data_IF_818871159014
#
_entry.id   IF_818871159014
#
_cell.length_a   1.000
_cell.length_b   1.000
_cell.length_c   1.000
_cell.angle_alpha   90.00
_cell.angle_beta   90.00
_cell.angle_gamma   90.00
#
_symmetry.space_group_name_H-M   'P 1'
#
loop_
_entity.id
_entity.type
_entity.pdbx_description
1 polymer ?
#
# COMPACT_ATOMS: atom_id res chain seq x y z
N UNK A 1 -24.09 2.02 -12.87
CA UNK A 1 -22.26 2.13 -13.70
C UNK A 1 -21.77 1.57 -12.26
N UNK A 2 -20.80 0.30 -12.73
CA UNK A 2 -19.61 -0.18 -11.68
C UNK A 2 -18.99 -0.33 -12.25
N UNK A 3 -17.81 0.21 -12.97
CA UNK A 3 -16.66 0.22 -14.11
C UNK A 3 -16.48 -0.97 -13.39
N UNK A 4 -16.06 -2.78 -14.27
CA UNK A 4 -15.50 -3.84 -14.05
C UNK A 4 -13.68 -3.97 -13.88
N UNK A 5 -13.20 -2.41 -15.07
CA UNK A 5 -12.00 -1.79 -14.32
C UNK A 5 -11.57 -1.50 -12.98
N UNK A 6 -12.38 -0.57 -12.33
CA UNK A 6 -12.23 -0.58 -10.47
C UNK A 6 -11.60 -1.76 -10.08
N UNK A 7 -12.57 -3.02 -10.26
CA UNK A 7 -12.25 -4.66 -9.51
C UNK A 7 -10.97 -5.23 -10.23
N UNK A 8 -10.68 -5.19 -11.25
CA UNK A 8 -9.23 -5.24 -12.28
C UNK A 8 -8.23 -4.97 -11.59
N UNK A 9 -8.47 -3.34 -11.47
CA UNK A 9 -7.56 -2.68 -11.18
C UNK A 9 -6.99 -3.02 -9.60
N UNK A 10 -7.63 -3.21 -8.86
CA UNK A 10 -7.48 -3.78 -7.33
C UNK A 10 -6.92 -5.43 -7.13
N UNK A 11 -6.96 -6.09 -8.22
CA UNK A 11 -6.27 -7.48 -8.05
C UNK A 11 -5.25 -7.48 -9.16
N UNK A 12 -4.58 -6.25 -9.62
CA UNK A 12 -3.43 -6.11 -9.94
C UNK A 12 -1.81 -6.12 -9.47
N UNK A 13 -1.04 -7.32 -9.36
CA UNK A 13 -0.12 -7.65 -8.93
C UNK A 13 0.79 -6.06 -8.82
N UNK A 14 0.90 -5.68 -7.76
CA UNK A 14 1.75 -4.43 -7.43
C UNK A 14 2.67 -4.69 -7.36
N UNK A 15 3.39 -6.16 -6.17
CA UNK A 15 4.50 -6.85 -5.82
C UNK A 15 4.71 -8.25 -6.94
N UNK A 16 5.87 -8.74 -8.03
CA UNK A 16 5.60 -9.76 -8.75
C UNK A 16 6.39 -10.90 -7.69
N UNK A 17 7.32 -10.35 -6.97
CA UNK A 17 8.20 -11.33 -5.75
C UNK A 17 6.96 -11.63 -4.67
N UNK A 18 6.54 -11.11 -4.48
CA UNK A 18 5.14 -11.51 -3.00
C UNK A 18 4.16 -12.01 -3.38
N UNK A 19 3.62 -11.63 -4.71
CA UNK A 19 2.38 -12.08 -5.16
C UNK A 19 1.39 -10.81 -4.50
N UNK A 20 1.90 -9.49 -4.36
CA UNK A 20 1.24 -8.73 -3.80
C UNK A 20 0.19 -8.09 -4.22
N UNK A 21 -1.30 -7.68 -3.92
CA UNK A 21 -2.16 -7.54 -5.18
C UNK A 21 -2.17 -6.22 -4.72
N UNK A 22 -2.53 -4.75 -5.46
CA UNK A 22 -2.81 -3.68 -5.40
C UNK A 22 -4.12 -3.54 -3.99
N UNK A 23 -5.06 -4.22 -4.05
CA UNK A 23 -5.42 -4.21 -3.42
C UNK A 23 -5.62 -4.34 -1.59
N UNK A 24 -4.57 -5.38 -1.58
CA UNK A 24 -3.79 -5.32 -0.26
C UNK A 24 -3.34 -4.35 0.59
N UNK A 25 -2.41 -3.84 -0.62
CA UNK A 25 -1.80 -2.53 -0.73
C UNK A 25 -2.60 -1.20 -0.47
N UNK A 26 -3.74 -1.47 -0.67
CA UNK A 26 -5.20 -0.29 -0.36
C UNK A 26 -5.65 -0.85 0.74
N UNK A 27 -6.05 -1.87 1.38
CA UNK A 27 -6.57 -2.05 2.27
C UNK A 27 -5.52 -1.63 3.45
N UNK A 28 -4.23 -2.01 3.54
CA UNK A 28 -3.38 -1.51 4.61
C UNK A 28 -3.28 -0.01 4.76
N UNK A 29 -3.37 0.41 3.29
CA UNK A 29 -3.29 1.95 3.87
C UNK A 29 -4.52 2.55 4.53
N UNK A 30 -5.39 1.86 4.39
CA UNK A 30 -6.63 2.11 5.03
C UNK A 30 -6.85 1.69 6.81
N UNK A 31 -6.22 0.59 6.89
CA UNK A 31 -5.83 0.62 8.25
C UNK A 31 -5.00 1.68 8.56
N UNK A 32 -4.42 2.28 7.81
CA UNK A 32 -3.41 3.18 8.37
C UNK A 32 -1.79 3.24 8.27
N UNK A 33 -1.60 2.50 7.42
CA UNK A 33 -0.18 1.84 6.98
C UNK A 33 0.11 3.39 5.90
N UNK A 34 0.26 4.46 5.73
CA UNK A 34 0.61 5.30 5.25
C UNK A 34 1.98 5.46 4.45
N UNK A 35 2.62 4.68 4.80
CA UNK A 35 4.01 4.79 4.47
C UNK A 35 4.86 3.32 4.33
N UNK A 36 5.82 3.42 3.10
CA UNK A 36 6.48 1.72 2.69
C UNK A 36 7.25 1.23 3.64
N UNK A 37 7.05 1.71 4.76
CA UNK A 37 7.85 0.72 6.21
C UNK A 37 6.52 0.28 6.67
N UNK A 38 6.00 0.96 7.04
CA UNK A 38 4.51 0.38 7.54
C UNK A 38 4.18 -0.73 7.00
N UNK A 39 3.77 -0.69 5.60
CA UNK A 39 3.08 -1.66 4.55
C UNK A 39 4.32 -2.87 4.45
N UNK A 40 5.78 -2.70 4.53
CA UNK A 40 6.67 -3.48 4.57
C UNK A 40 6.73 -4.32 5.68
N UNK A 41 6.02 -3.75 6.83
CA UNK A 41 6.15 -4.25 8.18
C UNK A 41 4.76 -4.88 8.16
N UNK A 42 3.64 -4.79 7.42
CA UNK A 42 2.38 -5.59 7.61
C UNK A 42 2.27 -6.38 6.90
N UNK A 43 2.43 -5.69 5.19
CA UNK A 43 2.01 -6.74 4.00
C UNK A 43 3.34 -7.23 3.50
N UNK A 44 4.70 -7.13 4.11
CA UNK A 44 5.88 -7.52 3.72
C UNK A 44 6.21 -6.93 2.09
N UNK A 45 5.98 -5.82 1.71
CA UNK A 45 6.05 -5.47 0.61
C UNK A 45 7.47 -5.42 0.36
N UNK A 46 8.13 -5.72 -0.88
CA UNK A 46 9.42 -5.06 -1.07
C UNK A 46 10.60 -5.60 -0.03
N UNK A 47 10.63 -7.15 0.54
CA UNK A 47 11.16 -7.89 0.96
C UNK A 47 11.50 -8.56 0.08
N UNK A 48 11.26 -9.05 -0.93
CA UNK A 48 12.04 -10.09 -2.12
C UNK A 48 13.17 -10.18 -2.76
N UNK A 49 13.86 -10.64 -3.24
CA UNK A 49 14.66 -10.49 -4.49
C UNK A 49 15.34 -9.72 -5.06
N UNK A 50 14.03 -8.67 -5.28
CA UNK A 50 14.21 -7.41 -5.95
C UNK A 50 14.37 -6.23 -5.17
N UNK A 51 14.59 -6.12 -4.26
CA UNK A 51 14.34 -4.96 -3.08
C UNK A 51 13.82 -3.98 -3.48
N UNK A 52 12.60 -4.20 -3.60
CA UNK A 52 11.77 -3.00 -3.70
C UNK A 52 11.41 -2.16 -5.08
N UNK A 53 12.65 -2.60 -5.67
CA UNK A 53 12.85 -1.39 -7.07
C UNK A 53 11.84 -1.40 -7.72
N UNK A 54 10.88 -2.25 -8.35
CA UNK A 54 9.62 -2.35 -9.05
C UNK A 54 9.01 -1.57 -8.65
N UNK A 55 8.00 -2.12 -7.16
CA UNK A 55 6.64 -2.01 -6.22
C UNK A 55 7.19 -0.58 -5.94
N UNK A 56 8.58 -0.57 -5.56
CA UNK A 56 8.39 0.89 -4.38
C UNK A 56 7.79 1.96 -4.51
N UNK A 57 8.11 2.64 -5.84
CA UNK A 57 7.47 3.55 -6.56
C UNK A 57 5.95 3.89 -6.79
N UNK A 58 5.65 2.41 -7.28
CA UNK A 58 4.26 2.33 -6.90
C UNK A 58 3.50 2.48 -5.58
N UNK A 59 4.01 1.78 -5.28
CA UNK A 59 3.80 1.91 -3.74
C UNK A 59 3.45 3.87 -3.05
N UNK A 60 4.62 4.16 -3.41
CA UNK A 60 5.09 5.55 -2.87
C UNK A 60 4.34 6.42 -3.50
N UNK A 61 3.82 6.21 -4.93
CA UNK A 61 2.90 6.93 -5.67
C UNK A 61 1.20 6.78 -5.51
N UNK A 62 1.11 5.26 -4.78
CA UNK A 62 -0.23 5.07 -4.34
C UNK A 62 -0.77 6.13 -2.09
N UNK A 63 0.22 5.76 -1.92
CA UNK A 63 0.23 6.91 -1.02
C UNK A 63 0.51 7.82 -0.97
N UNK A 64 1.39 8.64 -1.66
CA UNK A 64 1.17 9.92 -2.25
C UNK A 64 -0.41 10.49 -2.25
N UNK A 65 -1.23 9.79 -3.51
CA UNK A 65 -2.32 10.13 -4.09
C UNK A 65 -3.80 9.71 -2.85
N UNK A 66 -3.82 9.01 -2.19
CA UNK A 66 -4.27 8.74 -0.67
C UNK A 66 -4.14 9.44 0.13
N UNK A 67 -2.69 10.00 0.44
CA UNK A 67 -2.91 11.16 1.16
C UNK A 67 -3.08 12.28 0.82
N UNK A 68 -2.79 12.77 -0.46
CA UNK A 68 -3.51 13.86 -0.99
C UNK A 68 -4.91 14.00 -1.07
N UNK A 69 -5.71 12.82 -1.48
CA UNK A 69 -7.23 12.88 -0.97
C UNK A 69 -7.59 12.57 0.50
N UNK A 70 -6.65 12.19 1.17
CA UNK A 70 -7.14 11.93 2.55
C UNK A 70 -6.52 12.60 3.75
N UNK A 71 -6.49 13.88 3.17
CA UNK A 71 -5.87 15.00 4.31
C UNK A 71 -6.90 16.19 4.54
N UNK A 72 -8.49 15.38 4.31
CA UNK A 72 -9.89 15.29 5.47
C UNK A 72 -10.13 14.61 6.21
N UNK A 73 -9.19 13.44 6.64
CA UNK A 73 -9.46 12.81 7.81
C UNK A 73 -8.71 12.26 8.81
N UNK A 74 -7.55 12.01 9.12
CA UNK A 74 -6.78 11.22 10.08
C UNK A 74 -5.94 12.08 10.52
N UNK A 75 -5.68 12.43 11.37
CA UNK A 75 -4.45 13.00 12.48
C UNK A 75 -4.49 12.08 13.79
N UNK A 76 -4.37 10.84 13.26
CA UNK A 76 -4.59 9.94 14.84
C UNK A 76 -3.23 9.06 14.73
N UNK A 77 -2.47 8.68 15.49
CA UNK A 77 -1.98 7.88 16.22
C UNK A 77 -0.89 6.36 15.41
N UNK A 78 0.06 7.55 15.61
CA UNK A 78 1.32 6.91 16.03
C UNK A 78 1.23 6.03 17.42
N UNK A 79 0.99 4.84 17.70
CA UNK A 79 1.17 4.06 18.78
C UNK A 79 1.63 2.52 18.62
N UNK A 80 3.11 2.47 19.30
CA UNK A 80 3.28 1.19 20.27
C UNK A 80 3.92 -0.50 19.09
N UNK A 81 4.90 -1.25 19.39
CA UNK A 81 5.89 -1.17 20.24
C UNK A 81 6.75 -2.02 19.40
N UNK A 82 8.29 -2.27 19.34
CA UNK A 82 8.79 -3.31 18.98
C UNK A 82 8.79 -4.54 20.34
N UNK A 83 9.33 -5.36 20.04
CA UNK A 83 10.21 -6.01 21.20
C UNK A 83 11.42 -6.18 21.07
#
# INVERSE_FOLDING_TARGET
METKKQLLDSIKKVCLCRNIKAGTIMAAIREGSLTFEALRRKIGVGTGNCKAKRCRPKIEERIKDYKDNAKAAVESEVSSTQP
#
